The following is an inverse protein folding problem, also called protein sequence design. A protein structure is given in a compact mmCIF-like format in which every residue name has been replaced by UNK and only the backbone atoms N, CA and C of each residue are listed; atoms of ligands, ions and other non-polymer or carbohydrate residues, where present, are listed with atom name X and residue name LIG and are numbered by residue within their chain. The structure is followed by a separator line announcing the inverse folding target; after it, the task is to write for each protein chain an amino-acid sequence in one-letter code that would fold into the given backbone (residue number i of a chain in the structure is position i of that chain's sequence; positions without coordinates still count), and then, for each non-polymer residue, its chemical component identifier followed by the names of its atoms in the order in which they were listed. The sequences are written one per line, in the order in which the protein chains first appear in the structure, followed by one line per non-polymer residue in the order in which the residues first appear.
data_IF_737717312553
#
_entry.id   IF_737717312553
#
_cell.length_a   1.000
_cell.length_b   1.000
_cell.length_c   1.000
_cell.angle_alpha   90.00
_cell.angle_beta   90.00
_cell.angle_gamma   90.00
#
_symmetry.space_group_name_H-M   'P 1'
#
loop_
_entity.id
_entity.type
_entity.pdbx_description
1 polymer ?
#
# COMPACT_ATOMS: atom_id res chain seq x y z
N UNK A 1 -4.15 -18.15 -16.15
CA UNK A 1 -2.63 -17.46 -15.30
C UNK A 1 -2.77 -17.30 -13.66
N UNK A 2 -2.08 -17.08 -12.73
CA UNK A 2 -1.83 -17.27 -11.14
C UNK A 2 -2.38 -15.63 -11.13
N UNK A 3 -3.41 -15.79 -10.34
CA UNK A 3 -4.04 -14.89 -9.79
C UNK A 3 -3.24 -13.54 -8.72
N UNK A 4 -2.90 -12.30 -8.83
CA UNK A 4 -1.83 -11.63 -8.12
C UNK A 4 -2.43 -11.68 -7.29
N UNK A 5 -1.75 -10.64 -5.88
CA UNK A 5 -2.29 -9.93 -4.71
C UNK A 5 -1.51 -8.40 -3.92
N UNK A 6 -2.06 -7.60 -4.19
CA UNK A 6 -0.88 -6.52 -3.92
C UNK A 6 -1.01 -6.35 -2.40
N UNK A 7 0.43 -6.22 -2.01
CA UNK A 7 0.84 -6.16 -0.56
C UNK A 7 1.30 -5.00 -0.53
N UNK A 8 0.90 -4.43 0.50
CA UNK A 8 1.19 -3.02 0.86
C UNK A 8 1.95 -2.65 2.30
N UNK A 9 2.82 -1.45 2.23
CA UNK A 9 3.57 -1.00 3.81
C UNK A 9 4.65 0.04 3.55
N UNK A 10 4.83 0.51 4.77
CA UNK A 10 5.83 1.68 4.59
C UNK A 10 7.05 1.04 4.81
N UNK A 11 7.25 0.10 3.64
CA UNK A 11 8.28 -0.60 3.42
C UNK A 11 9.82 -0.14 4.48
N UNK A 12 10.14 1.20 4.16
CA UNK A 12 11.10 2.00 5.05
C UNK A 12 11.64 0.73 6.18
N UNK A 13 10.33 1.07 6.82
CA UNK A 13 10.17 0.07 8.31
C UNK A 13 9.57 -1.05 8.48
N UNK A 14 8.64 -1.53 7.54
CA UNK A 14 8.27 -2.87 7.48
C UNK A 14 8.68 -4.12 6.31
N UNK A 15 9.95 -3.48 5.63
CA UNK A 15 9.87 -4.17 4.30
C UNK A 15 10.15 -5.91 4.98
N UNK A 16 10.64 -6.21 6.08
CA UNK A 16 10.28 -7.65 6.73
C UNK A 16 9.49 -8.25 6.68
N UNK A 17 8.46 -7.80 7.46
CA UNK A 17 6.95 -8.23 7.48
C UNK A 17 6.18 -8.13 6.05
N UNK A 18 6.64 -7.16 5.65
CA UNK A 18 5.93 -7.19 4.23
C UNK A 18 6.42 -8.67 3.22
N UNK A 19 7.76 -8.80 3.22
CA UNK A 19 8.54 -10.37 2.94
C UNK A 19 7.79 -11.45 3.44
N UNK A 20 7.75 -11.67 4.82
CA UNK A 20 7.19 -12.50 5.18
C UNK A 20 5.50 -12.56 4.42
N UNK A 21 4.72 -11.70 4.43
CA UNK A 21 3.47 -12.21 4.05
C UNK A 21 3.41 -12.31 2.66
N UNK A 22 3.94 -11.74 1.79
CA UNK A 22 4.42 -12.50 0.09
C UNK A 22 4.86 -13.70 0.43
N UNK A 23 5.89 -14.15 0.71
CA UNK A 23 5.61 -15.51 1.36
C UNK A 23 4.69 -16.44 1.27
N UNK A 24 4.53 -16.18 2.50
CA UNK A 24 3.18 -16.68 2.95
C UNK A 24 2.15 -16.61 1.64
N UNK A 25 1.58 -15.59 1.06
CA UNK A 25 0.78 -15.66 -0.24
C UNK A 25 1.87 -16.71 -1.26
N UNK A 26 3.01 -16.42 -1.58
CA UNK A 26 3.84 -17.24 -2.56
C UNK A 26 3.19 -18.75 -2.52
N UNK A 27 3.64 -19.01 -1.21
CA UNK A 27 3.33 -20.31 -0.61
C UNK A 27 2.00 -20.75 -0.89
N UNK A 28 0.91 -20.13 -0.47
CA UNK A 28 -0.45 -20.35 -1.08
C UNK A 28 -0.77 -20.64 -3.09
N UNK A 29 0.48 -20.34 -3.45
CA UNK A 29 0.95 -20.68 -5.03
C UNK A 29 0.49 -19.01 -5.55
N UNK A 30 -0.16 -18.17 -5.13
CA UNK A 30 -0.70 -16.92 -5.97
C UNK A 30 0.48 -16.16 -5.74
N UNK A 31 0.30 -15.16 -7.23
CA UNK A 31 1.70 -14.40 -7.01
C UNK A 31 1.62 -12.75 -6.41
N UNK A 32 2.34 -12.24 -6.42
CA UNK A 32 2.28 -11.12 -5.05
C UNK A 32 2.98 -9.67 -5.63
N UNK A 33 2.45 -8.97 -5.44
CA UNK A 33 3.62 -7.12 -5.80
C UNK A 33 3.44 -6.88 -4.80
N UNK A 34 4.91 -6.34 -4.43
CA UNK A 34 5.71 -5.36 -2.97
C UNK A 34 5.22 -4.17 -3.58
N UNK A 35 4.43 -3.17 -2.25
CA UNK A 35 3.95 -1.49 -2.81
C UNK A 35 4.63 -0.83 -1.53
N UNK A 36 5.80 -0.37 -2.15
CA UNK A 36 6.12 0.50 -0.89
C UNK A 36 5.33 2.30 -0.67
N UNK A 37 4.61 2.51 0.88
CA UNK A 37 4.32 3.69 0.94
C UNK A 37 5.38 4.40 1.39
N UNK A 38 6.04 4.71 1.72
CA UNK A 38 7.25 5.08 2.63
C UNK A 38 7.42 6.66 2.51
N UNK A 39 7.14 7.57 3.14
CA UNK A 39 7.26 8.80 2.97
C UNK A 39 8.59 9.89 3.38
N UNK A 40 9.61 8.89 3.52
CA UNK A 40 10.96 9.72 3.62
C UNK A 40 11.98 8.59 3.48
N UNK A 41 11.95 7.43 3.63
CA UNK A 41 12.64 6.23 3.27
C UNK A 41 12.30 5.47 1.97
N UNK A 42 12.91 4.18 1.29
CA UNK A 42 12.55 3.61 0.35
C UNK A 42 13.12 2.13 1.06
N UNK A 43 12.61 1.26 -0.10
CA UNK A 43 13.05 -0.38 0.46
C UNK A 43 13.08 -0.68 -1.32
N UNK A 44 14.74 -1.41 -1.48
CA UNK A 44 15.01 -1.51 -2.79
C UNK A 44 14.13 -3.24 -3.42
N UNK A 45 13.11 -4.30 -2.22
CA UNK A 45 12.53 -4.81 -1.89
C UNK A 45 10.86 -4.69 -2.46
N UNK A 46 10.91 -3.14 -3.06
CA UNK A 46 9.93 -3.20 -3.70
C UNK A 46 9.50 -3.21 -4.56
N UNK A 47 8.47 -4.08 -5.32
CA UNK A 47 8.08 -3.65 -6.92
C UNK A 47 7.36 -2.64 -7.56
N UNK A 48 7.01 -2.17 -6.65
CA UNK A 48 6.58 -0.72 -7.13
C UNK A 48 6.80 0.16 -5.78
N UNK A 49 7.65 1.25 -6.22
CA UNK A 49 8.25 2.48 -5.20
C UNK A 49 7.08 2.86 -4.52
N UNK A 50 7.24 3.93 -3.79
CA UNK A 50 6.59 4.86 -3.13
C UNK A 50 6.27 6.37 -3.85
N UNK A 51 7.31 6.42 -4.82
CA UNK A 51 7.51 7.67 -6.02
C UNK A 51 6.81 7.40 -6.92
N UNK A 52 6.53 6.26 -7.31
CA UNK A 52 5.08 5.91 -8.24
C UNK A 52 3.73 6.24 -7.48
N UNK A 53 3.67 5.46 -6.78
CA UNK A 53 2.12 5.72 -5.70
C UNK A 53 1.86 7.37 -5.33
N UNK A 54 2.94 7.80 -5.54
CA UNK A 54 3.22 9.61 -4.97
C UNK A 54 2.72 10.41 -6.46
N UNK A 55 3.27 9.68 -7.39
CA UNK A 55 2.83 10.41 -8.96
C UNK A 55 1.09 10.84 -8.89
N UNK A 56 0.68 9.79 -8.34
CA UNK A 56 -1.15 9.75 -8.21
C UNK A 56 -1.54 11.18 -7.53
N UNK A 57 -0.85 11.29 -6.64
CA UNK A 57 -1.19 12.48 -5.64
C UNK A 57 -1.59 13.95 -6.71
N UNK A 58 -2.97 14.35 -6.63
CA UNK A 58 -3.52 15.27 -7.11
C UNK A 58 -2.71 16.61 -7.34
N UNK A 59 -2.48 17.05 -6.29
CA UNK A 59 -1.29 17.93 -6.07
C UNK A 59 0.06 17.77 -6.80
N UNK A 60 0.80 16.58 -7.14
CA UNK A 60 1.91 16.36 -7.60
C UNK A 60 2.75 15.44 -6.42
N UNK A 61 3.67 14.53 -6.86
CA UNK A 61 4.70 13.73 -5.83
C UNK A 61 5.40 14.99 -4.28
N UNK A 62 5.33 16.19 -4.73
CA UNK A 62 6.17 17.12 -3.99
C UNK A 62 5.02 16.84 -3.13
N UNK A 63 4.32 17.18 -2.50
CA UNK A 63 3.00 17.23 -1.75
C UNK A 63 3.00 15.82 -0.67
N UNK A 64 3.78 14.74 -1.35
CA UNK A 64 3.69 13.42 0.22
C UNK A 64 5.15 13.42 -0.05
N UNK A 65 6.32 13.62 -0.45
CA UNK A 65 7.66 13.09 -0.68
C UNK A 65 8.71 14.46 0.18
N UNK A 66 8.07 15.65 0.48
CA UNK A 66 8.69 16.98 0.60
C UNK A 66 7.87 17.43 2.51
N UNK A 67 7.45 16.62 2.58
CA UNK A 67 6.52 16.93 3.98
C UNK A 67 7.71 16.83 5.06
N UNK A 68 7.98 17.79 6.00
CA UNK A 68 8.44 17.99 7.04
C UNK A 68 7.55 17.05 8.39
N UNK A 69 6.21 17.44 8.16
CA UNK A 69 5.41 16.36 9.40
C UNK A 69 5.19 15.54 8.35
N UNK A 70 5.29 14.26 9.38
CA UNK A 70 5.19 12.82 9.12
C UNK A 70 3.31 12.73 9.35
N UNK A 71 2.42 13.45 10.16
CA UNK A 71 0.90 13.56 9.75
C UNK A 71 0.27 13.78 8.37
N UNK A 72 0.97 15.12 7.63
CA UNK A 72 0.76 15.74 6.53
C UNK A 72 1.31 14.63 5.62
N UNK A 73 2.50 14.25 5.70
CA UNK A 73 3.33 13.25 4.48
C UNK A 73 2.04 11.90 4.60
N UNK A 74 1.38 11.34 5.67
CA UNK A 74 0.57 10.22 5.74
C UNK A 74 -0.74 10.28 5.41
N UNK A 75 -1.09 11.81 5.33
CA UNK A 75 -2.48 12.25 4.51
C UNK A 75 -2.65 12.46 3.28
N UNK A 76 -1.23 12.86 2.65
CA UNK A 76 -0.93 13.13 1.51
C UNK A 76 -0.74 11.79 0.64
N UNK A 77 0.17 10.92 0.77
CA UNK A 77 0.46 9.48 0.90
C UNK A 77 -1.06 8.63 0.33
N UNK A 78 -2.24 8.71 1.61
CA UNK A 78 -3.48 8.09 1.57
C UNK A 78 -4.01 8.53 0.15
N UNK A 79 -4.03 10.07 0.59
CA UNK A 79 -4.79 10.43 -1.26
C UNK A 79 -4.26 10.17 -2.34
N UNK A 80 -2.91 10.20 -2.49
CA UNK A 80 -2.10 9.23 -3.61
C UNK A 80 -2.76 8.21 -3.89
N UNK A 81 -2.22 6.91 -2.82
CA UNK A 81 -2.58 5.85 -2.99
C UNK A 81 -4.42 5.88 -3.17
N UNK A 82 -5.50 6.46 -2.60
CA UNK A 82 -6.75 6.51 -2.96
C UNK A 82 -7.14 6.59 -4.40
N UNK A 83 -6.23 7.32 -5.35
CA UNK A 83 -6.24 7.65 -6.73
C UNK A 83 -5.84 6.79 -7.03
N UNK A 84 -4.23 5.69 -6.84
CA UNK A 84 -3.66 4.68 -7.41
C UNK A 84 -4.03 3.78 -7.41
N UNK A 85 -4.59 3.06 -6.62
CA UNK A 85 -4.62 1.70 -6.09
C UNK A 85 -6.57 1.42 -6.75
N UNK A 86 -7.38 1.81 -6.76
CA UNK A 86 -8.89 1.59 -7.65
C UNK A 86 -7.99 1.76 -9.59
N UNK A 87 -7.09 2.42 -9.94
CA UNK A 87 -6.93 2.94 -11.01
C UNK A 87 -5.99 1.12 -11.37
N UNK A 88 -5.10 1.25 -10.48
CA UNK A 88 -4.51 0.19 -10.68
C UNK A 88 -5.72 -1.48 -11.04
N UNK A 89 -5.82 -1.70 -10.16
CA UNK A 89 -7.54 -2.75 -9.74
C UNK A 89 -8.12 -2.65 -11.01
N UNK A 90 -8.82 -1.56 -11.29
CA UNK A 90 -9.38 -1.75 -13.13
C UNK A 90 -8.64 -2.27 -14.89
N UNK A 91 -7.37 -1.93 -13.67
CA UNK A 91 -6.70 -2.61 -15.61
C UNK A 91 -5.70 -3.79 -15.58
N UNK A 92 -5.79 -3.92 -14.43
CA UNK A 92 -5.22 -5.73 -13.90
C UNK A 92 -6.12 -6.63 -13.48
N UNK A 93 -5.82 -7.76 -13.60
CA UNK A 93 -5.93 -8.94 -12.90
C UNK A 93 -5.77 -8.74 -11.48
N UNK A 94 -6.14 -8.34 -10.50
CA UNK A 94 -5.99 -8.06 -9.60
C UNK A 94 -6.62 -8.98 -8.16
N UNK A 95 -6.46 -10.07 -7.93
CA UNK A 95 -7.31 -10.91 -7.21
C UNK A 95 -7.72 -10.44 -5.38
N UNK A 96 -6.77 -9.47 -4.94
CA UNK A 96 -7.17 -9.27 -4.10
C UNK A 96 -5.90 -8.33 -3.18
N UNK A 97 -6.07 -7.44 -1.77
CA UNK A 97 -5.25 -6.33 -1.74
C UNK A 97 -5.49 -6.66 0.35
N UNK A 98 -3.87 -6.90 0.71
CA UNK A 98 -3.42 -6.94 2.02
C UNK A 98 -2.33 -5.71 2.43
N UNK A 99 -2.53 -5.24 3.38
CA UNK A 99 -2.31 -3.99 3.55
C UNK A 99 -1.11 -4.30 5.26
N UNK A 100 0.07 -3.57 5.83
CA UNK A 100 0.35 -3.84 7.29
C UNK A 100 0.56 -2.94 7.45
N UNK A 101 0.68 -2.16 9.12
CA UNK A 101 0.54 -1.08 9.32
C UNK A 101 0.54 -1.32 10.94
N UNK A 102 1.08 -0.23 11.64
CA UNK A 102 0.11 0.40 12.69
C UNK A 102 -0.99 1.35 12.70
N UNK A 103 -1.23 2.46 13.69
CA UNK A 103 -1.99 3.63 13.34
C UNK A 103 -2.06 4.27 11.98
N UNK A 104 -0.57 4.85 12.45
CA UNK A 104 -0.05 5.77 10.72
C UNK A 104 -0.55 4.77 9.52
N UNK A 105 -0.07 3.42 9.40
CA UNK A 105 0.13 3.12 8.10
C UNK A 105 -1.33 2.69 7.99
N UNK A 106 -2.35 2.24 8.98
CA UNK A 106 -3.66 1.52 8.80
C UNK A 106 -4.61 3.40 8.30
N UNK A 107 -4.54 3.84 8.68
CA UNK A 107 -4.64 5.09 8.48
C UNK A 107 -4.40 6.14 7.47
N UNK A 108 -3.11 5.18 6.52
CA UNK A 108 -2.97 5.65 5.05
C UNK A 108 -3.23 4.87 4.14
N UNK A 109 -3.60 3.26 4.67
CA UNK A 109 -4.26 2.48 3.99
C UNK A 109 -5.79 2.55 3.34
N UNK A 110 -6.39 2.61 4.89
CA UNK A 110 -7.90 2.12 4.73
C UNK A 110 -8.72 3.39 3.56
N UNK A 111 -8.14 4.68 3.44
CA UNK A 111 -9.31 5.12 2.58
C UNK A 111 -8.99 4.70 1.48
N UNK A 112 -7.79 4.45 0.63
CA UNK A 112 -7.72 3.47 -0.61
C UNK A 112 -8.52 1.94 -0.37
N UNK A 113 -8.60 1.52 0.44
CA UNK A 113 -8.87 0.01 0.39
C UNK A 113 -10.49 0.16 0.20
N UNK A 114 -11.27 1.69 1.17
CA UNK A 114 -12.58 1.78 0.82
C UNK A 114 -12.55 2.31 -0.48
N UNK A 115 -12.38 2.72 -1.34
CA UNK A 115 -12.51 2.95 -2.85
C UNK A 115 -12.87 1.87 -3.60
N UNK A 116 -12.10 0.95 -2.90
CA UNK A 116 -12.02 -0.52 -3.81
C UNK A 116 -13.68 -1.38 -3.77
N UNK A 117 -13.78 -1.57 -4.99
CA UNK A 117 -14.95 -2.21 -5.15
C UNK A 117 -15.71 -3.24 -4.10
N UNK A 118 -16.97 -2.98 -4.05
CA UNK A 118 -17.33 -4.60 -3.09
C UNK A 118 -17.11 -5.69 -3.65
N UNK A 119 -16.80 -6.51 -3.20
CA UNK A 119 -16.23 -8.27 -3.79
C UNK A 119 -15.03 -8.98 -3.87
N UNK A 120 -14.39 -7.32 -3.52
CA UNK A 120 -12.63 -7.56 -3.87
C UNK A 120 -12.23 -7.98 -2.46
N UNK A 121 -11.66 -8.88 -2.01
CA UNK A 121 -10.88 -9.19 -1.10
C UNK A 121 -9.81 -7.98 -0.25
N UNK A 122 -10.26 -7.41 0.58
CA UNK A 122 -9.17 -6.39 1.26
C UNK A 122 -9.07 -6.30 2.66
N UNK A 123 -7.72 -6.82 3.17
CA UNK A 123 -7.55 -6.60 4.06
C UNK A 123 -6.46 -6.00 5.11
N UNK A 124 -6.46 -5.30 6.49
CA UNK A 124 -5.52 -4.28 6.89
C UNK A 124 -4.89 -5.56 8.40
N UNK A 125 -3.85 -5.81 8.25
CA UNK A 125 -3.01 -6.07 9.58
C UNK A 125 -2.59 -5.08 10.76
N UNK A 126 -3.65 -4.61 11.30
CA UNK A 126 -3.65 -3.68 12.19
C UNK A 126 -3.31 -3.47 13.87
N UNK A 127 -2.50 -2.71 14.48
CA UNK A 127 -2.49 -2.65 15.70
C UNK A 127 -3.30 -2.15 16.60
N UNK A 128 -4.05 -1.21 15.51
CA UNK A 128 -5.24 -0.51 16.26
C UNK A 128 -6.78 -1.30 15.46
N UNK A 129 -6.65 -2.39 15.47
CA UNK A 129 -8.02 -2.82 15.17
C UNK A 129 -9.09 -3.52 16.54
N UNK A 130 -8.29 -3.42 17.96
CA UNK A 130 -8.75 -3.38 19.20
C UNK A 130 -8.94 -2.15 19.08
N UNK A 131 -10.12 -1.34 19.48
CA UNK A 131 -10.03 -0.01 20.00
C UNK A 131 -11.56 0.37 20.65
#
# INVERSE_FOLDING_TARGET
MRKTIYALATMDTKADELCFVADAIRNAGLDVVLIDLSTRGHSDRADISAEIVAAAHPAGPAQVLKQTDRGQAVTAMAAALRVWLPDQIKTKEIAGVIAIGGSGGTAMVAPALQALPVGLPKLIVSTVASG
#
